data_IF_278121153350
#
_entry.id   IF_278121153350
#
_cell.length_a   1.000
_cell.length_b   1.000
_cell.length_c   1.000
_cell.angle_alpha   90.00
_cell.angle_beta   90.00
_cell.angle_gamma   90.00
#
_symmetry.space_group_name_H-M   'P 1'
#
loop_
_entity.id
_entity.type
_entity.pdbx_description
1 polymer ?
#
# COMPACT_ATOMS: atom_id res chain seq x y z
N UNK A 1 24.08 19.52 -12.17
CA UNK A 1 24.02 18.27 -10.99
C UNK A 1 23.07 17.88 -11.38
N UNK A 2 22.69 16.45 -11.18
CA UNK A 2 22.05 15.05 -12.03
C UNK A 2 21.78 14.69 -10.99
N UNK A 3 20.39 14.32 -11.63
CA UNK A 3 19.93 13.23 -10.72
C UNK A 3 19.39 11.72 -11.82
N UNK A 4 19.63 10.62 -11.09
CA UNK A 4 19.31 9.40 -11.72
C UNK A 4 18.16 8.65 -11.65
N UNK A 5 17.49 8.03 -12.37
CA UNK A 5 16.99 7.84 -11.92
C UNK A 5 16.85 6.28 -12.64
N UNK A 6 17.35 5.02 -11.18
CA UNK A 6 17.48 3.65 -11.74
C UNK A 6 16.37 2.78 -11.14
N UNK A 7 15.75 2.30 -12.54
CA UNK A 7 14.84 1.01 -12.32
C UNK A 7 15.40 -0.17 -12.16
N UNK A 8 14.64 -1.03 -10.99
CA UNK A 8 14.93 -1.86 -10.56
C UNK A 8 13.67 -2.92 -10.88
N UNK A 9 13.97 -4.21 -10.93
CA UNK A 9 12.51 -5.40 -11.27
C UNK A 9 11.91 -5.62 -10.14
N UNK A 10 12.60 -5.75 -8.91
CA UNK A 10 11.99 -5.60 -7.68
C UNK A 10 12.54 -5.14 -6.79
N UNK A 11 11.58 -4.84 -5.64
CA UNK A 11 12.00 -3.84 -4.62
C UNK A 11 13.09 -4.91 -3.68
N UNK A 12 13.39 -5.77 -3.01
CA UNK A 12 14.51 -6.46 -2.56
C UNK A 12 16.12 -6.11 -3.27
N UNK A 13 16.62 -5.97 -4.88
CA UNK A 13 16.97 -5.69 -5.77
C UNK A 13 17.68 -3.71 -5.40
N UNK A 14 16.45 -3.39 -5.07
CA UNK A 14 16.24 -1.72 -4.69
C UNK A 14 16.99 -1.69 -3.35
N UNK A 15 16.14 -2.10 -2.47
CA UNK A 15 16.87 -1.94 -0.62
C UNK A 15 17.91 -2.50 -0.95
N UNK A 16 18.87 -3.67 -1.29
CA UNK A 16 19.85 -4.30 -1.73
C UNK A 16 20.91 -3.13 -2.08
N UNK A 17 20.56 -2.56 -3.19
CA UNK A 17 21.62 -1.20 -3.70
C UNK A 17 21.46 -0.32 -2.76
N UNK A 18 20.62 0.10 -2.19
CA UNK A 18 20.59 1.39 -0.87
C UNK A 18 21.30 1.01 0.13
N UNK A 19 21.54 -0.67 0.51
CA UNK A 19 22.32 -0.77 1.80
C UNK A 19 24.22 -0.90 1.19
N UNK A 20 23.98 -1.45 -0.28
CA UNK A 20 24.99 -1.25 -0.70
C UNK A 20 26.07 0.49 -0.97
N UNK A 21 24.98 1.09 -0.85
CA UNK A 21 25.33 2.80 -1.42
C UNK A 21 25.12 3.15 -2.15
N UNK A 22 24.68 2.46 -3.84
CA UNK A 22 24.69 2.29 -4.93
C UNK A 22 23.79 3.44 -5.71
N UNK A 23 22.80 3.67 -4.15
CA UNK A 23 21.74 5.02 -4.71
C UNK A 23 21.50 5.45 -2.98
N UNK A 24 20.79 6.44 -3.29
CA UNK A 24 20.66 7.50 -2.56
C UNK A 24 19.48 7.49 -1.79
N UNK A 25 18.16 6.70 -2.38
CA UNK A 25 17.02 6.91 -1.61
C UNK A 25 16.03 5.54 -2.88
N UNK A 26 15.15 5.13 -2.03
CA UNK A 26 14.31 4.10 -2.94
C UNK A 26 12.82 5.06 -3.15
N UNK A 27 12.22 4.37 -4.20
CA UNK A 27 10.97 4.84 -4.58
C UNK A 27 10.28 4.19 -5.68
N UNK A 28 8.99 3.94 -5.76
CA UNK A 28 7.88 4.60 -4.75
C UNK A 28 7.84 3.90 -3.53
N UNK A 29 8.04 2.55 -3.05
CA UNK A 29 7.41 1.83 -2.03
C UNK A 29 8.72 0.79 -1.82
N UNK A 30 8.78 0.62 -0.11
CA UNK A 30 9.24 -0.67 0.03
C UNK A 30 7.93 -1.63 0.84
N UNK A 31 8.68 -2.60 1.12
CA UNK A 31 7.79 -4.02 1.68
C UNK A 31 8.02 -3.61 3.34
N UNK A 32 6.61 -3.47 3.96
CA UNK A 32 6.28 -3.36 5.22
C UNK A 32 7.36 -3.99 6.18
N UNK A 33 7.35 -5.63 5.72
CA UNK A 33 8.73 -6.62 6.01
C UNK A 33 10.15 -5.93 6.17
N UNK A 34 10.57 -4.54 5.44
CA UNK A 34 11.60 -3.76 5.32
C UNK A 34 12.14 -3.60 6.57
N UNK A 35 10.81 -2.05 6.65
CA UNK A 35 10.56 -1.40 7.75
C UNK A 35 12.18 -1.25 8.72
N UNK A 36 11.89 -2.52 9.30
CA UNK A 36 12.47 -2.92 10.68
C UNK A 36 13.57 -2.88 10.35
N UNK A 37 14.35 -3.77 9.59
CA UNK A 37 15.82 -3.81 8.73
C UNK A 37 16.66 -2.71 8.75
N UNK A 38 15.42 -1.60 7.93
CA UNK A 38 16.25 -0.64 7.52
C UNK A 38 16.17 0.24 8.75
N UNK A 39 15.37 0.47 9.55
CA UNK A 39 15.41 1.24 10.65
C UNK A 39 17.08 1.17 11.64
N UNK A 40 17.59 -0.35 11.15
CA UNK A 40 18.40 -0.82 11.99
C UNK A 40 19.89 -0.39 11.69
N UNK A 41 19.89 0.30 10.09
CA UNK A 41 21.13 0.86 9.20
C UNK A 41 21.11 2.62 9.81
N UNK A 42 22.48 2.88 10.69
CA UNK A 42 22.85 4.15 10.89
C UNK A 42 22.87 4.80 9.96
N UNK A 43 23.04 4.38 8.56
CA UNK A 43 23.73 5.98 7.19
C UNK A 43 21.70 6.05 6.63
N UNK A 44 20.87 4.92 7.12
CA UNK A 44 19.35 4.73 6.15
C UNK A 44 18.42 5.65 7.44
N UNK A 45 17.75 6.81 6.91
CA UNK A 45 16.71 7.28 7.70
C UNK A 45 15.48 6.48 6.96
N UNK A 46 14.41 5.96 7.65
CA UNK A 46 13.26 5.91 7.36
C UNK A 46 12.46 7.02 7.55
N UNK A 47 10.62 6.99 6.76
CA UNK A 47 10.18 8.33 6.91
C UNK A 47 8.49 7.54 7.02
N UNK A 48 7.99 7.67 7.93
CA UNK A 48 7.04 7.07 8.16
C UNK A 48 6.09 7.83 8.26
N UNK A 49 4.86 8.80 7.14
CA UNK A 49 3.78 9.36 7.26
C UNK A 49 2.60 9.03 6.96
N UNK A 50 1.67 10.14 6.80
CA UNK A 50 0.12 9.39 6.65
C UNK A 50 0.31 9.51 5.03
N UNK A 51 0.55 8.39 4.76
CA UNK A 51 0.01 8.05 2.99
C UNK A 51 -1.25 9.07 2.22
N UNK A 52 -1.56 9.65 1.21
CA UNK A 52 -2.04 9.78 0.19
C UNK A 52 -2.61 9.30 -0.47
N UNK A 53 -2.32 7.37 -0.35
CA UNK A 53 -2.51 6.29 -1.14
C UNK A 53 -3.94 5.40 -0.50
N UNK A 54 -4.71 5.13 -1.38
CA UNK A 54 -5.94 3.98 -0.98
C UNK A 54 -6.01 3.06 -1.53
N UNK A 55 -5.90 2.03 -0.80
CA UNK A 55 -5.96 0.73 -1.32
C UNK A 55 -7.47 0.12 -1.78
N UNK A 56 -7.89 -0.96 -2.32
CA UNK A 56 -9.18 -1.19 -2.70
C UNK A 56 -9.88 -2.45 -3.18
N UNK A 57 -10.78 -3.23 -3.08
CA UNK A 57 -10.85 -4.24 -3.63
C UNK A 57 -12.14 -3.85 -4.84
N UNK A 58 -11.78 -3.77 -6.12
CA UNK A 58 -12.86 -3.14 -7.27
C UNK A 58 -13.61 -4.17 -7.42
N UNK A 59 -14.69 -4.32 -7.16
CA UNK A 59 -15.64 -5.05 -7.93
C UNK A 59 -16.46 -4.86 -8.96
N UNK A 60 -16.43 -5.82 -9.91
CA UNK A 60 -16.51 -5.58 -11.54
C UNK A 60 -18.41 -5.30 -11.77
N UNK A 61 -19.00 -4.71 -11.67
CA UNK A 61 -20.41 -4.28 -11.58
C UNK A 61 -20.59 -4.10 -12.96
N UNK A 62 -19.92 -4.19 -13.97
CA UNK A 62 -20.02 -3.51 -15.24
C UNK A 62 -21.52 -4.14 -16.19
N UNK A 63 -22.46 -3.27 -16.59
CA UNK A 63 -23.68 -4.16 -16.84
C UNK A 63 -23.17 -5.20 -18.25
N UNK A 64 -22.26 -5.01 -18.95
CA UNK A 64 -21.48 -5.40 -20.01
C UNK A 64 -19.95 -5.86 -20.28
N UNK A 65 -19.93 -5.99 -19.02
CA UNK A 65 -18.57 -7.21 -18.23
C UNK A 65 -18.73 -8.71 -18.12
N UNK A 66 -17.99 -8.67 -18.29
CA UNK A 66 -17.34 -10.49 -18.09
C UNK A 66 -17.54 -10.69 -16.48
N UNK A 67 -17.55 -9.99 -15.12
CA UNK A 67 -18.03 -10.26 -13.83
C UNK A 67 -18.81 -11.07 -13.59
N UNK A 68 -19.01 -11.70 -12.45
CA UNK A 68 -19.56 -12.53 -12.10
C UNK A 68 -21.12 -11.65 -11.56
N UNK A 69 -22.00 -12.39 -12.13
CA UNK A 69 -23.40 -11.84 -12.14
C UNK A 69 -24.27 -11.37 -10.99
N UNK A 70 -23.67 -12.34 -10.10
CA UNK A 70 -24.03 -12.01 -8.57
C UNK A 70 -23.89 -11.02 -7.78
N UNK A 71 -22.19 -10.53 -8.50
CA UNK A 71 -21.60 -9.55 -7.99
C UNK A 71 -22.55 -8.15 -8.32
N UNK A 72 -23.34 -7.94 -9.40
CA UNK A 72 -24.00 -7.13 -9.22
C UNK A 72 -25.44 -7.14 -7.99
N UNK A 73 -25.66 -7.55 -7.67
CA UNK A 73 -26.55 -7.18 -6.09
C UNK A 73 -25.63 -6.37 -5.26
N UNK A 74 -26.51 -5.91 -4.86
CA UNK A 74 -25.41 -5.26 -3.58
C UNK A 74 -25.27 -5.75 -2.35
N UNK A 75 -26.69 -6.39 -2.13
CA UNK A 75 -26.11 -7.34 -0.90
C UNK A 75 -25.07 -8.47 -1.10
N UNK A 76 -24.71 -8.92 -2.00
CA UNK A 76 -23.29 -9.67 -2.55
C UNK A 76 -22.44 -9.00 -1.85
N UNK A 77 -22.13 -7.98 -2.41
CA UNK A 77 -21.11 -6.76 -1.91
C UNK A 77 -20.93 -6.47 -0.71
N UNK A 78 -22.18 -5.99 -0.22
CA UNK A 78 -22.38 -5.89 1.66
C UNK A 78 -21.72 -6.94 2.24
N UNK A 79 -22.18 -8.11 1.91
CA UNK A 79 -21.98 -9.44 2.80
C UNK A 79 -20.24 -9.49 2.55
N UNK A 80 -19.27 -9.61 1.05
CA UNK A 80 -18.18 -9.73 1.25
C UNK A 80 -17.78 -8.74 1.89
N UNK A 81 -17.91 -7.45 2.01
CA UNK A 81 -17.32 -6.15 2.81
C UNK A 81 -17.55 -6.47 4.26
N UNK A 82 -18.58 -7.45 5.06
CA UNK A 82 -18.59 -7.64 5.75
C UNK A 82 -17.92 -8.33 6.59
N UNK A 83 -17.49 -9.10 5.60
CA UNK A 83 -16.48 -10.97 5.58
C UNK A 83 -15.19 -10.74 5.65
N UNK A 84 -14.51 -9.33 5.55
CA UNK A 84 -13.35 -8.77 5.35
C UNK A 84 -12.90 -8.67 6.32
N UNK A 85 -11.78 -9.04 7.39
CA UNK A 85 -11.67 -8.04 8.88
C UNK A 85 -10.13 -7.27 8.43
N UNK A 86 -10.58 -6.07 8.36
CA UNK A 86 -9.89 -5.36 7.90
C UNK A 86 -8.77 -4.72 8.58
N UNK A 87 -8.90 -4.88 10.04
CA UNK A 87 -7.62 -4.70 11.03
C UNK A 87 -6.66 -5.45 11.14
N UNK A 88 -7.74 -6.73 11.12
CA UNK A 88 -6.48 -8.06 10.67
C UNK A 88 -5.75 -8.29 9.14
N UNK A 89 -6.21 -7.64 8.35
CA UNK A 89 -5.47 -7.27 7.05
C UNK A 89 -4.40 -6.03 7.35
N UNK A 90 -4.80 -4.49 8.27
CA UNK A 90 -3.56 -4.35 8.33
C UNK A 90 -2.65 -4.74 8.82
N UNK A 91 -2.52 -5.31 9.94
CA UNK A 91 -1.87 -6.34 10.55
C UNK A 91 -0.84 -6.98 10.37
N UNK A 92 -1.40 -8.14 9.40
CA UNK A 92 -0.85 -9.02 8.87
C UNK A 92 -0.33 -8.90 7.55
N UNK A 93 -0.59 -7.72 6.71
CA UNK A 93 -0.51 -7.42 5.17
C UNK A 93 0.43 -6.55 5.79
N UNK A 94 0.29 -5.36 6.24
CA UNK A 94 0.56 -3.94 6.21
C UNK A 94 1.56 -4.15 7.46
N UNK A 95 1.39 -4.76 8.52
CA UNK A 95 2.39 -4.71 9.76
C UNK A 95 2.75 -3.92 10.45
N UNK A 96 1.09 -3.20 10.52
CA UNK A 96 0.88 -1.82 11.24
C UNK A 96 1.14 -0.54 10.27
N UNK A 97 1.42 -0.45 8.91
CA UNK A 97 1.70 0.66 8.16
C UNK A 97 1.19 1.02 7.59
N UNK A 98 -0.80 0.54 7.72
CA UNK A 98 -1.54 1.02 6.66
C UNK A 98 -2.91 0.87 8.16
N UNK A 99 -3.12 2.37 8.05
CA UNK A 99 -4.68 2.27 8.71
C UNK A 99 -5.97 1.65 7.94
N UNK A 100 -6.94 0.54 8.64
CA UNK A 100 -8.11 0.37 7.94
C UNK A 100 -8.89 1.70 7.32
N UNK A 101 -8.90 1.82 5.67
CA UNK A 101 -9.90 2.83 5.49
C UNK A 101 -11.52 3.24 5.74
N UNK A 102 -11.78 4.22 6.60
CA UNK A 102 -13.28 4.77 6.84
C UNK A 102 -13.83 4.94 5.61
N UNK A 103 -13.41 5.39 4.61
CA UNK A 103 -13.70 6.23 3.50
C UNK A 103 -13.34 6.02 1.82
N UNK A 104 -13.49 6.81 1.00
CA UNK A 104 -12.69 6.92 0.36
C UNK A 104 -11.48 8.08 0.21
N UNK A 105 -11.42 8.95 0.54
CA UNK A 105 -10.33 10.02 1.24
C UNK A 105 -9.02 9.02 1.71
N UNK A 106 -7.90 8.91 2.12
CA UNK A 106 -7.24 8.50 2.77
C UNK A 106 -7.38 9.45 4.28
N UNK A 107 -6.53 9.39 5.05
CA UNK A 107 -6.39 9.98 6.34
C UNK A 107 -5.57 11.13 6.00
N UNK A 108 -4.67 10.90 5.28
CA UNK A 108 -3.13 12.01 4.70
C UNK A 108 -4.35 13.49 4.05
N UNK A 109 -5.42 13.17 3.44
CA UNK A 109 -6.41 14.00 2.53
C UNK A 109 -6.37 15.12 3.24
N UNK A 110 -6.23 16.24 2.68
CA UNK A 110 -6.92 17.80 3.42
C UNK A 110 -8.66 17.64 3.76
N UNK A 111 -9.29 16.91 2.44
CA UNK A 111 -10.60 16.66 2.72
C UNK A 111 -11.11 15.40 2.85
N UNK A 112 -10.59 14.51 4.21
CA UNK A 112 -10.47 13.38 4.43
C UNK A 112 -11.84 13.79 5.80
N UNK A 113 -12.81 12.82 6.19
CA UNK A 113 -13.93 12.65 6.71
C UNK A 113 -13.94 11.30 6.97
N UNK A 114 -13.73 11.00 8.46
CA UNK A 114 -13.88 9.98 9.35
C UNK A 114 -15.23 8.77 9.29
#
# INVERSE_FOLDING_TARGET
>A
QHIIVQFFKDTNSMVEALEAGQIDAVAPTILPSQVKTLEGYPNIRVVVEPGEEFWYIAVNVYPYGHGNPTLKDIHVRQALAHAINYTELAQVVWQGYATPAGGLLPVGNKFYDP
#
